data_IF_985991517122
#
_entry.id   IF_985991517122
#
_cell.length_a   1.000
_cell.length_b   1.000
_cell.length_c   1.000
_cell.angle_alpha   90.00
_cell.angle_beta   90.00
_cell.angle_gamma   90.00
#
_symmetry.space_group_name_H-M   'P 1'
#
loop_
_entity.id
_entity.type
_entity.pdbx_description
1 polymer ?
#
# COMPACT_ATOMS: atom_id res chain seq x y z
N UNK A 1 -16.61 8.88 -0.02
CA UNK A 1 -16.75 8.47 -1.28
C UNK A 1 -15.14 8.29 -1.21
N UNK A 2 -14.89 6.84 -2.59
CA UNK A 2 -13.32 6.38 -2.65
C UNK A 2 -12.98 6.82 -4.11
N UNK A 3 -11.79 7.52 -4.65
CA UNK A 3 -11.58 7.35 -5.74
C UNK A 3 -10.60 6.44 -6.38
N UNK A 4 -11.43 6.10 -7.21
CA UNK A 4 -10.94 4.92 -8.12
C UNK A 4 -9.32 5.15 -8.51
N UNK A 5 -8.22 4.37 -8.21
CA UNK A 5 -6.89 4.77 -8.93
C UNK A 5 -6.24 3.59 -10.09
N UNK A 6 -5.28 4.17 -10.60
CA UNK A 6 -4.87 3.32 -11.54
C UNK A 6 -3.53 2.32 -10.87
N UNK A 7 -3.18 1.38 -11.99
CA UNK A 7 -2.40 1.19 -11.13
C UNK A 7 -0.64 1.77 -10.97
N UNK A 8 -0.62 2.69 -11.71
CA UNK A 8 0.66 3.33 -11.60
C UNK A 8 0.27 4.49 -10.43
N UNK A 9 -0.97 4.90 -10.16
CA UNK A 9 -1.18 5.67 -9.13
C UNK A 9 -1.15 4.85 -7.44
N UNK A 10 -1.58 3.69 -7.89
CA UNK A 10 -2.12 2.84 -6.62
C UNK A 10 -0.54 2.35 -6.11
N UNK A 11 0.29 2.06 -6.80
CA UNK A 11 2.29 1.92 -6.61
C UNK A 11 2.51 2.79 -6.12
N UNK A 12 2.30 4.12 -6.16
CA UNK A 12 2.76 5.24 -6.23
C UNK A 12 1.96 5.82 -4.47
N UNK A 13 1.06 5.26 -4.09
CA UNK A 13 0.12 5.76 -2.90
C UNK A 13 0.31 5.07 -2.25
N UNK A 14 0.77 3.43 -2.09
CA UNK A 14 1.06 2.40 -1.51
C UNK A 14 2.71 2.47 -1.17
N UNK A 15 3.57 3.06 -1.99
CA UNK A 15 4.59 3.17 -1.38
C UNK A 15 4.97 4.58 -0.45
N UNK A 16 4.40 5.58 -0.68
CA UNK A 16 4.08 6.69 0.47
C UNK A 16 3.54 6.14 1.67
N UNK A 17 2.35 5.36 1.64
CA UNK A 17 1.86 4.69 3.16
C UNK A 17 3.10 3.75 3.39
N UNK A 18 3.92 3.09 2.75
CA UNK A 18 3.87 2.45 3.21
C UNK A 18 5.70 2.76 3.93
N UNK A 19 6.20 3.19 3.02
CA UNK A 19 7.58 3.77 3.29
C UNK A 19 7.51 5.14 3.29
N UNK A 20 6.37 6.34 3.78
CA UNK A 20 6.66 7.86 3.79
C UNK A 20 7.62 7.99 5.20
N UNK A 21 7.34 8.97 5.66
CA UNK A 21 8.75 9.40 7.28
C UNK A 21 8.58 8.85 8.58
N UNK A 22 7.24 8.42 8.42
CA UNK A 22 6.95 7.40 9.54
C UNK A 22 7.34 5.88 9.53
N UNK A 23 7.57 5.76 8.39
CA UNK A 23 7.99 4.25 7.73
C UNK A 23 7.83 2.95 8.42
N UNK A 24 6.44 2.27 9.08
CA UNK A 24 6.27 1.33 9.79
C UNK A 24 6.10 0.30 9.57
N UNK A 25 6.76 -0.14 8.46
CA UNK A 25 6.98 -1.15 7.50
C UNK A 25 5.92 -1.91 8.12
N UNK A 26 4.48 -1.42 7.44
CA UNK A 26 3.33 -2.23 7.81
C UNK A 26 2.78 -3.50 6.96
N UNK A 27 2.24 -4.44 7.78
CA UNK A 27 1.96 -5.47 6.90
C UNK A 27 0.82 -4.88 6.10
N UNK A 28 0.72 -5.87 4.85
CA UNK A 28 -0.40 -5.84 3.69
C UNK A 28 -1.62 -5.39 3.98
N UNK A 29 -2.40 -6.39 5.01
CA UNK A 29 -3.95 -5.37 5.44
C UNK A 29 -3.79 -4.34 5.76
N UNK A 30 -2.87 -4.20 7.35
CA UNK A 30 -3.09 -2.70 7.36
C UNK A 30 -2.16 -1.43 6.49
N UNK A 31 -1.79 -1.86 5.29
CA UNK A 31 -1.45 -1.13 4.08
C UNK A 31 -2.85 -0.93 3.36
N UNK A 32 -3.37 -2.24 2.92
CA UNK A 32 -4.53 -1.76 2.19
C UNK A 32 -5.78 -1.20 2.90
N UNK A 33 -5.49 -1.26 4.19
CA UNK A 33 -6.91 -0.31 5.19
C UNK A 33 -6.16 0.96 5.45
N UNK A 34 -5.36 1.36 5.25
CA UNK A 34 -5.10 2.65 5.21
C UNK A 34 -5.27 3.49 4.01
N UNK A 35 -4.95 2.91 2.70
CA UNK A 35 -5.23 3.62 1.44
C UNK A 35 -6.38 3.76 1.35
N UNK A 36 -7.11 2.63 1.50
CA UNK A 36 -8.86 2.67 1.23
C UNK A 36 -9.48 3.79 2.56
N UNK A 37 -8.48 4.08 3.74
CA UNK A 37 -9.02 5.64 5.10
C UNK A 37 -8.96 6.61 3.97
N UNK A 38 -7.46 6.84 3.43
CA UNK A 38 -7.12 7.97 2.74
C UNK A 38 -7.76 8.29 1.57
N UNK A 39 -9.48 7.36 0.92
CA UNK A 39 -10.04 7.63 0.48
C UNK A 39 -9.92 6.73 -1.43
N UNK A 40 -9.05 5.74 -1.18
CA UNK A 40 -8.38 6.02 -2.38
C UNK A 40 -8.99 3.94 -2.37
N UNK A 41 -9.23 3.92 -3.71
CA UNK A 41 -9.72 2.42 -4.19
C UNK A 41 -9.49 2.05 -5.21
N UNK A 42 -8.98 0.40 -5.24
CA UNK A 42 -8.27 -0.56 -6.57
C UNK A 42 -8.97 -1.70 -6.42
N UNK A 43 -9.29 -2.31 -7.47
CA UNK A 43 -9.79 -4.00 -7.59
C UNK A 43 -8.95 -4.98 -6.48
N UNK A 44 -8.06 -4.29 -7.29
CA UNK A 44 -7.14 -5.56 -6.77
C UNK A 44 -6.19 -4.87 -4.98
N UNK A 45 -6.57 -4.07 -4.53
CA UNK A 45 -5.82 -3.35 -3.49
C UNK A 45 -5.36 -4.44 -2.75
N UNK A 46 -5.67 -5.11 -1.81
CA UNK A 46 -5.58 -6.29 -1.45
C UNK A 46 -4.00 -6.81 -1.80
N UNK A 47 -4.03 -7.41 -3.15
CA UNK A 47 -2.87 -8.08 -3.76
C UNK A 47 -1.91 -6.96 -3.89
N UNK A 48 -2.08 -6.02 -4.35
CA UNK A 48 -1.01 -4.78 -4.48
C UNK A 48 -0.39 -5.10 -3.60
N UNK A 49 -0.95 -4.04 -2.32
CA UNK A 49 -0.67 -4.11 -0.83
C UNK A 49 0.29 -5.56 -0.67
N UNK A 50 -0.12 -6.67 -1.05
CA UNK A 50 0.86 -7.95 -1.08
C UNK A 50 1.74 -7.93 -1.72
N UNK A 51 1.86 -7.78 -2.90
CA UNK A 51 2.95 -7.68 -3.67
C UNK A 51 3.76 -6.63 -3.54
N UNK A 52 3.42 -5.51 -2.98
CA UNK A 52 4.31 -4.47 -2.29
C UNK A 52 5.11 -4.42 -1.64
N UNK A 53 4.21 -5.40 -0.25
CA UNK A 53 5.18 -5.67 1.05
C UNK A 53 5.90 -7.01 0.64
N UNK A 54 5.85 -7.86 0.18
CA UNK A 54 6.52 -8.85 -0.62
C UNK A 54 7.87 -8.58 -1.31
N UNK A 55 7.78 -7.43 -2.01
CA UNK A 55 9.20 -6.59 -2.61
C UNK A 55 9.65 -5.56 -1.83
N UNK A 56 9.18 -5.57 -0.35
CA UNK A 56 10.03 -4.70 0.39
C UNK A 56 10.95 -5.54 1.17
N UNK A 57 12.36 -5.15 0.45
CA UNK A 57 13.47 -5.74 0.86
C UNK A 57 13.55 -5.62 2.30
N UNK A 58 13.64 -4.28 3.07
CA UNK A 58 13.19 -4.31 4.22
C UNK A 58 12.50 -5.03 5.69
N UNK A 59 11.11 -5.10 4.74
CA UNK A 59 10.24 -6.56 4.89
C UNK A 59 10.32 -7.37 4.99
N UNK A 60 11.59 -8.05 4.33
CA UNK A 60 11.86 -9.58 4.26
C UNK A 60 13.13 -9.78 5.12
N UNK A 61 13.63 -8.53 5.32
CA UNK A 61 14.54 -8.96 6.66
C UNK A 61 14.41 -9.00 7.82
N UNK A 62 13.10 -8.87 8.07
CA UNK A 62 12.73 -8.22 9.42
C UNK A 62 11.64 -9.07 9.87
#
# INVERSE_FOLDING_TARGET
MLLSVGGEDAKRILDEIHGGSCGSHIGARSLAGKVMRAGFYRPNLHDDAAGHVRACDKCQRY
#
